data_IF_083346482131
#
_entry.id   IF_083346482131
#
_cell.length_a   1.000
_cell.length_b   1.000
_cell.length_c   1.000
_cell.angle_alpha   90.00
_cell.angle_beta   90.00
_cell.angle_gamma   90.00
#
_symmetry.space_group_name_H-M   'P 1'
#
loop_
_entity.id
_entity.type
_entity.pdbx_description
1 polymer ?
#
# COMPACT_ATOMS: atom_id res chain seq x y z
N UNK A 1 34.76 -10.21 6.43
CA UNK A 1 33.26 -10.55 5.61
C UNK A 1 32.45 -9.88 6.33
N UNK A 2 31.50 -8.89 5.88
CA UNK A 2 30.65 -8.02 6.73
C UNK A 2 29.26 -8.69 7.03
N UNK A 3 28.93 -8.74 8.07
CA UNK A 3 28.01 -9.52 8.32
C UNK A 3 26.15 -9.68 7.83
N UNK A 4 26.36 -10.10 6.33
CA UNK A 4 25.02 -10.38 5.81
C UNK A 4 24.61 -11.58 6.10
N UNK A 5 23.46 -11.99 5.73
CA UNK A 5 23.21 -13.25 6.47
C UNK A 5 21.90 -13.53 5.54
N UNK A 6 21.63 -14.96 4.55
CA UNK A 6 21.06 -15.24 3.80
C UNK A 6 19.78 -15.21 4.35
N UNK A 7 18.50 -14.55 3.28
CA UNK A 7 17.23 -14.95 3.84
C UNK A 7 17.06 -16.70 3.62
N UNK A 8 16.19 -16.98 4.77
CA UNK A 8 15.23 -18.45 4.34
C UNK A 8 14.52 -18.23 2.89
N UNK A 9 14.60 -19.78 2.62
CA UNK A 9 13.65 -20.12 1.13
C UNK A 9 12.52 -19.81 2.01
N UNK A 10 11.68 -19.96 3.01
CA UNK A 10 10.40 -19.19 3.37
C UNK A 10 10.36 -18.16 3.45
N UNK A 11 10.90 -17.10 3.78
CA UNK A 11 11.35 -15.64 3.78
C UNK A 11 11.37 -15.28 2.01
N UNK A 12 12.35 -15.79 1.15
CA UNK A 12 12.37 -15.38 0.03
C UNK A 12 10.54 -15.83 -0.47
N UNK A 13 10.61 -16.73 -0.46
CA UNK A 13 8.97 -17.25 -0.65
C UNK A 13 7.81 -16.18 -0.19
N UNK A 14 7.75 -15.52 1.27
CA UNK A 14 6.71 -14.68 1.41
C UNK A 14 7.42 -13.32 1.24
N UNK A 15 8.05 -13.03 0.58
CA UNK A 15 8.83 -11.65 0.15
C UNK A 15 8.44 -11.33 -1.29
N UNK A 16 8.35 -12.95 -2.42
CA UNK A 16 7.74 -13.05 -3.65
C UNK A 16 6.33 -12.59 -4.03
N UNK A 17 5.82 -13.55 -2.83
CA UNK A 17 4.43 -13.27 -2.67
C UNK A 17 3.29 -12.01 -1.86
N UNK A 18 4.35 -11.11 -1.10
CA UNK A 18 4.00 -10.07 -0.72
C UNK A 18 4.41 -8.77 -1.89
N UNK A 19 4.93 -9.36 -2.61
CA UNK A 19 5.53 -8.13 -3.41
C UNK A 19 4.52 -7.80 -4.53
N UNK A 20 4.40 -9.25 -4.98
CA UNK A 20 3.20 -9.51 -5.93
C UNK A 20 1.69 -9.29 -5.60
N UNK A 21 1.18 -9.24 -4.33
CA UNK A 21 0.07 -9.00 -4.10
C UNK A 21 -0.08 -7.54 -3.82
N UNK A 22 0.81 -6.96 -3.40
CA UNK A 22 0.79 -5.36 -3.32
C UNK A 22 1.67 -4.68 -5.05
N UNK A 23 1.82 -5.15 -5.85
CA UNK A 23 1.45 -4.67 -7.51
C UNK A 23 -0.13 -5.32 -7.60
N UNK A 24 -0.79 -6.44 -7.33
CA UNK A 24 -2.05 -6.54 -7.67
C UNK A 24 -3.01 -5.51 -6.69
N UNK A 25 -2.62 -5.28 -5.72
CA UNK A 25 -3.60 -3.79 -4.92
C UNK A 25 -3.32 -2.84 -5.93
N UNK A 26 -2.05 -2.26 -6.38
CA UNK A 26 -1.87 -1.04 -7.04
C UNK A 26 -2.31 -0.98 -8.06
N UNK A 27 -3.14 -2.17 -8.96
CA UNK A 27 -3.90 -2.14 -10.07
C UNK A 27 -5.05 -1.58 -9.98
N UNK A 28 -5.73 -1.87 -8.75
CA UNK A 28 -7.40 -2.32 -8.53
C UNK A 28 -8.22 -0.84 -7.94
N UNK A 29 -7.42 0.09 -8.11
CA UNK A 29 -7.51 1.64 -9.35
C UNK A 29 -9.08 2.27 -8.63
N UNK A 30 -9.96 1.70 -7.23
CA UNK A 30 -10.73 2.56 -6.61
C UNK A 30 -10.87 2.62 -5.35
N UNK A 31 -11.27 3.98 -5.03
CA UNK A 31 -10.36 4.29 -3.20
C UNK A 31 -12.12 4.86 -3.10
N UNK A 32 -12.79 4.50 -1.78
CA UNK A 32 -14.14 4.97 -0.92
C UNK A 32 -15.18 4.38 -1.78
N UNK A 33 -16.37 4.11 -0.30
CA UNK A 33 -17.59 3.45 -0.35
C UNK A 33 -18.67 3.89 -1.82
N UNK A 34 -18.59 3.17 -2.54
CA UNK A 34 -20.02 3.46 -3.49
C UNK A 34 -20.86 4.07 -2.17
N UNK A 35 -21.75 4.90 -2.26
CA UNK A 35 -22.95 5.24 -2.18
C UNK A 35 -23.66 6.39 -3.15
N UNK A 36 -24.80 5.36 -2.82
CA UNK A 36 -26.24 6.37 -3.64
C UNK A 36 -26.61 7.26 -2.99
N UNK A 37 -26.72 8.59 -3.52
CA UNK A 37 -27.82 9.68 -2.88
C UNK A 37 -28.75 10.52 -3.96
N UNK A 38 -30.15 10.07 -3.48
CA UNK A 38 -31.39 10.82 -4.25
C UNK A 38 -31.02 11.92 -4.02
N UNK A 39 -31.76 13.16 -5.22
CA UNK A 39 -31.86 14.50 -5.21
C UNK A 39 -33.01 14.69 -5.98
N UNK A 40 -33.94 14.67 -5.71
CA UNK A 40 -35.62 15.33 -6.38
C UNK A 40 -36.04 13.50 -6.77
N UNK A 41 -35.98 13.42 -8.47
CA UNK A 41 -36.35 12.08 -9.49
C UNK A 41 -35.19 11.75 -9.66
N UNK A 42 -33.75 11.99 -9.55
CA UNK A 42 -32.77 11.62 -10.03
C UNK A 42 -31.29 11.07 -8.71
N UNK A 43 -31.07 9.88 -8.87
CA UNK A 43 -30.16 9.43 -8.04
C UNK A 43 -28.69 9.36 -8.47
N UNK A 44 -27.71 9.32 -7.93
CA UNK A 44 -25.84 9.86 -8.27
C UNK A 44 -25.41 8.77 -7.07
N UNK A 45 -24.28 8.50 -7.32
CA UNK A 45 -23.23 7.73 -7.52
C UNK A 45 -22.07 8.92 -6.50
N UNK A 46 -21.67 8.14 -5.13
CA UNK A 46 -20.26 9.06 -5.40
C UNK A 46 -19.63 8.10 -4.17
N UNK A 47 -18.11 7.87 -4.58
CA UNK A 47 -17.25 7.44 -3.95
C UNK A 47 -17.09 8.14 -2.70
N UNK A 48 -17.40 8.33 -0.93
CA UNK A 48 -17.63 7.98 0.42
C UNK A 48 -15.77 7.64 0.90
N UNK A 49 -14.96 8.40 1.02
CA UNK A 49 -13.64 8.40 1.71
C UNK A 49 -13.62 9.30 2.69
N UNK A 50 -12.79 8.29 3.51
CA UNK A 50 -12.57 9.74 4.96
C UNK A 50 -11.22 10.30 4.45
N UNK A 51 -11.16 11.81 4.81
CA UNK A 51 -9.88 12.42 4.32
C UNK A 51 -9.54 13.02 6.26
N UNK A 52 -8.60 12.93 6.87
CA UNK A 52 -8.72 13.47 8.37
C UNK A 52 -10.26 13.02 9.23
N UNK A 53 -10.70 14.07 9.42
CA UNK A 53 -11.89 13.77 9.71
C UNK A 53 -13.34 14.14 9.45
N UNK A 54 -13.02 14.65 8.07
CA UNK A 54 -14.39 14.55 7.42
C UNK A 54 -14.70 13.60 6.15
N UNK A 55 -15.34 13.75 6.14
CA UNK A 55 -15.99 12.70 4.97
C UNK A 55 -16.07 13.57 3.36
N UNK A 56 -15.26 12.96 2.51
CA UNK A 56 -14.90 13.10 1.00
C UNK A 56 -16.18 12.55 0.37
N UNK A 57 -16.96 12.94 -0.63
CA UNK A 57 -17.71 12.72 -1.54
C UNK A 57 -17.36 12.84 -3.09
N UNK A 58 -16.84 12.13 -3.51
CA UNK A 58 -16.47 12.46 -5.11
C UNK A 58 -17.84 11.50 -5.95
N UNK A 59 -17.98 12.36 -6.82
CA UNK A 59 -18.95 12.21 -7.71
C UNK A 59 -18.34 11.09 -8.93
N UNK A 60 -19.07 10.32 -8.54
CA UNK A 60 -19.17 8.85 -9.64
C UNK A 60 -20.15 9.19 -11.07
N UNK A 61 -21.23 9.55 -11.25
CA UNK A 61 -21.89 9.27 -11.92
C UNK A 61 -23.51 9.52 -11.45
N UNK A 62 -24.19 9.72 -12.71
CA UNK A 62 -26.08 9.29 -12.39
C UNK A 62 -25.79 8.24 -12.06
N UNK A 63 -27.20 7.63 -11.68
CA UNK A 63 -27.47 5.85 -11.57
C UNK A 63 -28.33 5.86 -12.76
N UNK A 64 -27.64 5.21 -13.98
CA UNK A 64 -27.05 4.64 -14.63
C UNK A 64 -26.52 3.43 -15.05
N UNK A 65 -27.74 2.02 -15.93
CA UNK A 65 -26.54 0.97 -16.15
C UNK A 65 -25.33 0.69 -16.11
N UNK A 66 -24.50 1.89 -16.44
CA UNK A 66 -23.11 2.29 -16.85
C UNK A 66 -22.46 1.95 -15.25
N UNK A 67 -23.06 3.32 -14.82
CA UNK A 67 -22.53 3.62 -13.23
C UNK A 67 -22.75 2.25 -12.56
N UNK A 68 -23.78 1.86 -12.39
CA UNK A 68 -23.94 0.11 -11.74
C UNK A 68 -23.07 -0.87 -12.33
N UNK A 69 -22.72 -0.96 -13.28
CA UNK A 69 -21.99 -1.83 -13.91
C UNK A 69 -20.35 -1.29 -13.13
N UNK A 70 -20.27 -0.27 -13.28
CA UNK A 70 -18.94 0.28 -12.41
C UNK A 70 -19.09 0.14 -11.11
N UNK A 71 -19.78 0.25 -10.54
CA UNK A 71 -20.37 0.15 -8.88
C UNK A 71 -19.89 -1.43 -8.73
N UNK A 72 -20.82 -2.01 -9.03
CA UNK A 72 -20.60 -3.86 -9.25
C UNK A 72 -19.00 -4.16 -9.02
N UNK A 73 -18.16 -3.77 -10.29
CA UNK A 73 -16.50 -3.96 -10.26
C UNK A 73 -16.00 -3.23 -9.14
N UNK A 74 -16.63 -2.29 -8.77
CA UNK A 74 -15.54 -1.44 -7.17
C UNK A 74 -16.25 -2.68 -6.08
N UNK A 75 -17.36 -3.15 -6.00
CA UNK A 75 -17.54 -3.92 -4.37
C UNK A 75 -17.07 -5.52 -5.26
N UNK A 76 -16.61 -5.56 -6.25
CA UNK A 76 -16.35 -7.33 -6.36
C UNK A 76 -14.73 -7.04 -6.01
N UNK A 77 -13.96 -5.97 -6.44
CA UNK A 77 -12.93 -5.37 -5.65
C UNK A 77 -12.23 -5.15 -4.36
N UNK A 78 -13.62 -4.56 -3.72
CA UNK A 78 -14.01 -4.85 -2.49
C UNK A 78 -13.44 -5.87 -1.49
N UNK A 79 -14.85 -6.60 -1.97
CA UNK A 79 -15.14 -7.88 -1.34
C UNK A 79 -14.15 -8.66 -1.11
N UNK A 80 -12.77 -8.83 -2.10
CA UNK A 80 -11.69 -9.75 -1.81
C UNK A 80 -10.53 -8.69 -1.77
N UNK A 81 -10.60 -7.24 -1.27
CA UNK A 81 -10.07 -7.16 -0.30
C UNK A 81 -9.36 -6.79 0.58
N UNK A 82 -10.03 -7.07 1.75
CA UNK A 82 -10.07 -7.38 3.50
C UNK A 82 -9.61 -8.76 3.41
N UNK A 83 -9.21 -9.88 2.46
CA UNK A 83 -8.49 -10.71 2.68
C UNK A 83 -7.15 -10.60 1.85
N UNK A 84 -7.24 -9.49 0.85
CA UNK A 84 -6.07 -9.05 0.47
C UNK A 84 -5.59 -8.51 1.46
N UNK A 85 -5.35 -7.85 2.45
CA UNK A 85 -5.65 -7.29 2.92
C UNK A 85 -4.99 -7.88 4.18
N UNK A 86 -5.17 -9.01 4.39
CA UNK A 86 -4.97 -10.30 5.70
C UNK A 86 -3.76 -10.81 5.63
N UNK A 87 -4.21 -11.10 4.28
CA UNK A 87 -2.92 -11.97 3.54
C UNK A 87 -1.43 -11.08 3.39
N UNK A 88 -1.16 -10.04 2.97
CA UNK A 88 -0.20 -9.00 3.41
C UNK A 88 0.30 -9.16 4.43
N UNK A 89 -0.65 -8.82 5.51
CA UNK A 89 -0.69 -8.62 7.01
C UNK A 89 -0.15 -10.23 7.48
N UNK A 90 -0.23 -11.12 7.37
CA UNK A 90 0.40 -12.44 7.50
C UNK A 90 1.72 -12.12 7.13
N UNK A 91 2.07 -12.11 5.71
CA UNK A 91 3.13 -12.33 5.01
C UNK A 91 4.38 -11.15 6.00
N UNK A 92 3.86 -10.01 6.09
CA UNK A 92 4.67 -8.73 6.30
C UNK A 92 4.85 -9.49 8.14
N UNK A 93 4.39 -10.04 8.99
CA UNK A 93 4.46 -10.89 10.19
C UNK A 93 5.69 -12.01 10.31
N UNK A 94 5.01 -12.95 9.21
CA UNK A 94 6.43 -13.50 8.92
C UNK A 94 7.60 -13.41 8.68
N UNK A 95 7.54 -12.25 7.72
CA UNK A 95 8.88 -11.46 7.04
C UNK A 95 9.94 -11.10 8.53
N UNK A 96 8.84 -10.30 9.55
CA UNK A 96 9.50 -9.97 10.47
C UNK A 96 9.92 -11.29 11.51
N UNK A 97 9.36 -12.11 11.37
CA UNK A 97 9.68 -13.66 12.27
C UNK A 97 10.84 -14.08 11.62
N UNK A 98 10.91 -14.07 10.60
CA UNK A 98 12.02 -14.46 9.54
C UNK A 98 13.54 -13.51 10.02
N UNK A 99 13.35 -12.30 10.98
CA UNK A 99 14.58 -11.42 10.74
C UNK A 99 14.43 -10.25 10.14
N UNK A 100 13.81 -10.14 9.03
CA UNK A 100 14.06 -8.97 8.30
C UNK A 100 13.68 -7.85 8.88
N UNK A 101 14.25 -6.67 8.89
CA UNK A 101 14.33 -5.55 9.71
C UNK A 101 12.88 -4.69 9.60
N UNK A 102 11.85 -4.38 10.43
CA UNK A 102 10.51 -3.96 10.18
C UNK A 102 11.29 -2.42 9.81
N UNK A 103 10.26 -1.59 9.31
CA UNK A 103 10.01 -0.27 9.26
C UNK A 103 9.18 -0.35 10.37
N UNK A 104 9.30 1.37 11.08
CA UNK A 104 8.64 1.47 12.67
C UNK A 104 7.62 2.06 12.48
N UNK A 105 6.53 2.69 13.11
CA UNK A 105 4.94 2.98 12.89
C UNK A 105 4.81 4.32 12.52
N UNK A 106 6.05 5.51 12.80
CA UNK A 106 5.93 6.64 12.49
C UNK A 106 6.18 7.23 11.48
N UNK A 107 7.49 6.17 10.60
CA UNK A 107 8.15 6.26 9.29
C UNK A 107 6.64 5.42 8.26
N UNK A 108 6.37 4.43 8.45
CA UNK A 108 5.51 3.39 8.13
C UNK A 108 4.26 4.43 7.99
N UNK A 109 3.54 4.87 9.18
CA UNK A 109 2.28 6.08 8.72
C UNK A 109 2.75 7.00 7.96
N UNK A 110 3.97 7.67 7.69
CA UNK A 110 4.41 8.68 6.70
C UNK A 110 4.52 8.35 5.84
N UNK A 111 4.87 7.43 4.94
CA UNK A 111 5.08 6.61 3.86
C UNK A 111 3.42 6.44 3.51
N UNK A 112 2.37 5.94 4.28
CA UNK A 112 1.33 5.51 4.09
C UNK A 112 0.60 7.01 3.31
N UNK A 113 0.65 7.94 4.07
CA UNK A 113 0.28 9.32 3.90
C UNK A 113 0.37 9.30 2.55
N UNK A 114 1.84 9.61 2.31
CA UNK A 114 2.50 10.14 1.17
C UNK A 114 1.88 9.58 -0.07
N UNK A 115 2.27 7.68 0.25
CA UNK A 115 1.31 6.96 -0.69
C UNK A 115 -0.44 7.45 -1.15
N UNK A 116 -1.26 8.10 -0.44
CA UNK A 116 -2.76 8.24 -0.23
C UNK A 116 -2.55 9.79 -1.26
N UNK A 117 -1.75 10.20 -0.52
CA UNK A 117 -1.78 11.75 -1.51
C UNK A 117 -0.97 11.83 -2.97
N UNK A 118 -0.40 10.76 -3.41
CA UNK A 118 -0.44 10.61 -4.96
C UNK A 118 1.27 10.72 -5.18
N UNK A 119 2.30 10.94 -4.06
CA UNK A 119 3.29 11.61 -4.12
C UNK A 119 4.53 10.50 -5.28
N UNK A 120 4.53 9.11 -4.50
CA UNK A 120 5.51 8.17 -5.58
C UNK A 120 4.31 8.12 -6.80
N UNK A 121 3.17 8.06 -6.80
CA UNK A 121 2.20 8.20 -8.53
C UNK A 121 2.75 9.09 -9.12
N UNK A 122 3.24 10.16 -8.69
CA UNK A 122 3.70 11.38 -9.66
C UNK A 122 5.08 11.55 -9.33
N UNK A 123 5.66 10.78 -9.28
CA UNK A 123 7.57 10.31 -9.52
C UNK A 123 8.42 10.67 -8.54
N UNK A 124 7.37 11.02 -7.41
CA UNK A 124 8.23 11.03 -5.73
C UNK A 124 8.87 9.68 -5.44
N UNK A 125 10.36 9.41 -5.32
CA UNK A 125 10.83 8.39 -5.55
C UNK A 125 11.50 8.27 -4.09
N UNK A 126 11.31 7.17 -2.99
CA UNK A 126 12.07 7.19 -1.77
C UNK A 126 13.98 6.66 -1.75
N UNK A 127 14.42 7.33 -1.24
CA UNK A 127 15.94 7.33 -1.40
C UNK A 127 16.74 7.19 0.20
N UNK A 128 17.45 7.03 0.08
CA UNK A 128 18.59 7.09 1.55
C UNK A 128 18.41 5.56 2.40
N UNK A 129 18.40 5.63 3.38
CA UNK A 129 17.98 4.55 4.95
C UNK A 129 17.36 4.05 4.62
N UNK A 130 15.60 4.73 4.05
CA UNK A 130 14.55 3.51 4.25
C UNK A 130 14.72 3.19 3.00
N UNK A 131 14.94 3.41 1.89
CA UNK A 131 15.36 2.54 0.26
C UNK A 131 16.19 1.58 0.70
N UNK A 132 17.39 1.76 1.55
CA UNK A 132 17.95 0.76 1.27
C UNK A 132 17.82 -0.43 2.13
N UNK A 133 17.32 -0.35 3.54
CA UNK A 133 16.24 -1.19 3.57
C UNK A 133 15.52 -1.76 3.13
N UNK A 134 14.70 -2.12 2.07
CA UNK A 134 14.06 -3.06 1.30
C UNK A 134 15.14 -4.13 0.70
N UNK A 135 16.42 -3.58 0.42
CA UNK A 135 17.14 -4.47 -0.27
C UNK A 135 17.70 -5.69 0.10
N UNK A 136 17.34 -6.11 1.60
CA UNK A 136 17.37 -7.57 2.00
C UNK A 136 16.18 -8.59 1.62
N UNK A 137 15.32 -7.88 1.38
CA UNK A 137 13.99 -8.43 0.32
C UNK A 137 14.28 -8.96 -0.80
N UNK A 138 14.83 -7.11 -1.69
CA UNK A 138 15.15 -8.19 -3.04
C UNK A 138 16.39 -8.29 -3.42
N UNK A 139 17.55 -9.03 -2.72
CA UNK A 139 18.76 -9.20 -2.71
C UNK A 139 18.80 -10.81 -1.35
N UNK A 140 17.92 -10.91 -0.66
CA UNK A 140 17.59 -12.34 -0.43
C UNK A 140 18.48 -12.39 0.38
N UNK A 141 18.87 -11.44 1.24
CA UNK A 141 19.95 -10.91 2.44
C UNK A 141 19.46 -9.92 3.26
N UNK A 142 19.62 -10.87 4.92
CA UNK A 142 19.71 -9.83 6.04
C UNK A 142 21.06 -8.85 6.28
N UNK A 143 20.81 -7.50 5.96
CA UNK A 143 21.95 -6.68 6.21
C UNK A 143 22.31 -6.88 7.63
N UNK A 144 23.75 -5.94 8.15
CA UNK A 144 24.14 -6.09 9.22
C UNK A 144 23.93 -4.59 9.79
N UNK A 145 22.45 -4.12 9.87
CA UNK A 145 21.57 -2.71 9.83
C UNK A 145 21.78 -2.10 11.69
N UNK A 146 22.20 -3.24 12.17
CA UNK A 146 21.85 -3.43 13.91
C UNK A 146 22.60 -2.11 14.89
N UNK A 147 23.19 -1.21 14.43
CA UNK A 147 23.81 -0.36 14.98
C UNK A 147 24.25 1.21 14.35
N UNK A 148 24.00 1.02 13.12
CA UNK A 148 24.37 1.94 11.78
C UNK A 148 23.41 2.71 11.33
N UNK A 149 22.33 2.74 10.55
CA UNK A 149 21.00 3.66 10.29
C UNK A 149 19.67 3.50 10.71
N UNK A 150 19.81 4.33 11.81
CA UNK A 150 18.70 4.41 12.50
C UNK A 150 18.38 6.19 12.30
N UNK A 151 18.60 6.78 10.94
CA UNK A 151 18.26 7.70 10.55
C UNK A 151 16.64 8.01 11.02
N UNK A 152 15.77 9.05 11.57
CA UNK A 152 14.54 9.21 11.49
C UNK A 152 14.18 10.02 9.94
N UNK A 153 15.03 9.99 9.50
CA UNK A 153 14.74 11.05 8.06
C UNK A 153 13.87 9.82 7.25
N UNK A 154 13.28 10.63 6.33
CA UNK A 154 12.44 10.10 4.95
C UNK A 154 12.93 11.34 3.50
N UNK A 155 14.03 10.49 3.03
CA UNK A 155 14.25 11.24 1.95
C UNK A 155 13.35 10.73 0.57
N UNK A 156 13.15 11.98 0.61
CA UNK A 156 12.76 11.74 -1.39
C UNK A 156 13.35 12.16 -2.76
N UNK A 157 13.32 11.71 -3.75
CA UNK A 157 13.69 12.32 -4.90
C UNK A 157 12.70 12.42 -5.85
N UNK A 158 13.27 13.12 -7.03
CA UNK A 158 12.29 13.47 -7.83
C UNK A 158 13.03 12.64 -9.13
N UNK A 159 12.42 11.70 -9.09
CA UNK A 159 12.55 10.63 -10.49
C UNK A 159 11.72 11.18 -11.71
N UNK A 160 12.34 11.38 -12.96
CA UNK A 160 11.53 12.06 -14.07
C UNK A 160 11.56 10.66 -14.96
#
# INVERSE_FOLDING_TARGET
MIGMTPLSSIAMSAYTDLVRLLKDDALSGVEGKPTLKERGDKAYWYAARRVGTEMRFIYIGEDSDETRARIDRIEELRATAKDRQAERSRLVRLLRAEGMTPTDRATGSILSAMAAAGTFRLGGTIVGTNAFRLYEGELGIRLPIGGMANTGDIDIAQFE
#
